data_IF_531547912143
#
_entry.id   IF_531547912143
#
_cell.length_a   1.000
_cell.length_b   1.000
_cell.length_c   1.000
_cell.angle_alpha   90.00
_cell.angle_beta   90.00
_cell.angle_gamma   90.00
#
_symmetry.space_group_name_H-M   'P 1'
#
loop_
_entity.id
_entity.type
_entity.pdbx_description
1 polymer ?
#
# COMPACT_ATOMS: atom_id res chain seq x y z
N UNK A 1 59.45 -3.04 -1.91
CA UNK A 1 59.54 -2.18 -0.98
C UNK A 1 58.55 -1.38 -0.34
N UNK A 2 57.35 -1.70 0.34
CA UNK A 2 56.77 -1.62 1.02
C UNK A 2 56.13 -0.61 1.02
N UNK A 3 55.20 -0.35 2.21
CA UNK A 3 54.88 -1.05 3.35
C UNK A 3 53.38 -1.54 3.42
N UNK A 4 53.04 -1.87 3.60
CA UNK A 4 51.83 -1.82 4.74
C UNK A 4 51.21 -1.24 5.95
N UNK A 5 49.99 -1.20 5.74
CA UNK A 5 49.68 -0.57 7.40
C UNK A 5 48.34 -0.91 7.44
N UNK A 6 48.23 -2.13 8.36
CA UNK A 6 46.97 -2.35 8.63
C UNK A 6 46.31 -1.67 10.13
N UNK A 7 45.14 -1.42 9.65
CA UNK A 7 44.06 -0.79 10.56
C UNK A 7 43.46 -1.53 11.60
N UNK A 8 43.50 -1.38 12.88
CA UNK A 8 43.81 -2.16 14.39
C UNK A 8 41.95 -2.72 14.27
N UNK A 9 41.72 -4.01 14.24
CA UNK A 9 40.23 -4.47 14.60
C UNK A 9 40.02 -4.06 16.04
N UNK A 10 39.20 -3.70 16.41
CA UNK A 10 38.61 -3.19 17.57
C UNK A 10 36.80 -3.68 17.64
N UNK A 11 36.10 -3.59 18.59
CA UNK A 11 36.02 -4.63 19.16
C UNK A 11 34.29 -5.18 19.39
N UNK A 12 34.42 -6.02 19.51
CA UNK A 12 32.91 -7.16 19.91
C UNK A 12 31.79 -5.81 19.39
N UNK A 13 30.87 -7.19 18.72
CA UNK A 13 29.70 -6.83 18.31
C UNK A 13 28.13 -7.40 19.22
N UNK A 14 28.90 -6.92 20.76
CA UNK A 14 27.98 -8.02 21.33
C UNK A 14 27.70 -6.60 22.35
N UNK A 15 26.46 -6.34 22.41
CA UNK A 15 25.28 -5.23 23.10
C UNK A 15 24.69 -4.12 21.99
N UNK A 16 24.00 -4.29 21.45
CA UNK A 16 22.49 -4.27 20.60
C UNK A 16 21.68 -4.78 20.81
N UNK A 17 21.48 -5.73 21.35
CA UNK A 17 20.07 -6.42 21.46
C UNK A 17 19.34 -5.32 21.94
N UNK A 18 18.87 -4.24 21.29
CA UNK A 18 17.49 -3.60 21.46
C UNK A 18 16.44 -4.80 21.59
N UNK A 19 16.39 -5.34 22.90
CA UNK A 19 15.19 -6.29 22.97
C UNK A 19 13.77 -4.86 23.15
N UNK A 20 13.31 -4.51 21.87
CA UNK A 20 11.97 -4.00 21.32
C UNK A 20 11.21 -5.27 22.64
N UNK A 21 10.58 -4.56 23.66
CA UNK A 21 9.58 -5.60 24.44
C UNK A 21 8.37 -5.44 23.29
N UNK A 22 7.72 -7.04 23.23
CA UNK A 22 6.09 -7.13 22.28
C UNK A 22 5.53 -6.16 22.83
N UNK A 23 4.32 -5.23 22.17
CA UNK A 23 3.27 -4.59 22.65
C UNK A 23 2.31 -5.82 24.10
N UNK A 24 2.03 -6.90 23.54
CA UNK A 24 1.81 -7.86 23.50
C UNK A 24 2.00 -9.10 24.25
N UNK A 25 1.63 -9.15 25.66
CA UNK A 25 2.37 -9.51 27.06
C UNK A 25 3.07 -11.06 27.10
N UNK A 26 3.72 -11.28 27.70
CA UNK A 26 5.15 -12.61 28.04
C UNK A 26 3.73 -13.58 27.83
N UNK A 27 4.54 -14.40 27.06
CA UNK A 27 3.53 -15.73 26.56
C UNK A 27 3.94 -16.49 27.51
N UNK A 28 3.07 -17.36 27.94
CA UNK A 28 3.03 -18.13 29.33
C UNK A 28 3.81 -19.34 28.82
N UNK A 29 4.95 -19.44 29.84
CA UNK A 29 5.94 -21.03 29.59
C UNK A 29 4.53 -22.16 29.63
N UNK A 30 4.76 -22.79 28.68
CA UNK A 30 4.21 -24.58 28.51
C UNK A 30 4.59 -24.75 29.95
N UNK A 31 3.65 -25.37 30.85
CA UNK A 31 3.72 -26.42 31.93
C UNK A 31 3.55 -27.72 31.21
N UNK A 32 4.53 -28.53 30.78
CA UNK A 32 4.20 -30.21 30.29
C UNK A 32 3.84 -30.95 31.67
N UNK A 33 2.32 -31.43 31.38
CA UNK A 33 2.47 -32.11 32.43
C UNK A 33 2.54 -33.95 31.78
N UNK A 34 2.99 -34.50 32.58
CA UNK A 34 2.71 -36.08 32.00
C UNK A 34 1.61 -37.06 31.92
N UNK A 35 1.52 -37.43 31.34
CA UNK A 35 -0.20 -38.41 31.12
C UNK A 35 0.31 -39.26 31.75
N UNK A 36 -0.95 -39.51 33.04
CA UNK A 36 -0.99 -40.69 33.91
C UNK A 36 -1.90 -41.37 33.03
N UNK A 37 -1.65 -42.55 32.34
CA UNK A 37 -2.86 -44.06 32.01
C UNK A 37 -3.57 -43.93 33.66
N UNK A 38 -4.63 -44.09 32.81
CA UNK A 38 -6.31 -44.76 33.58
C UNK A 38 -6.81 -45.42 32.18
N UNK A 39 -6.72 -46.60 31.92
CA UNK A 39 -7.54 -47.55 31.36
C UNK A 39 -8.58 -47.40 32.12
N UNK A 40 -9.88 -47.15 31.59
CA UNK A 40 -11.08 -48.18 31.52
C UNK A 40 -11.63 -48.73 30.49
N UNK A 41 -11.76 -49.76 30.16
CA UNK A 41 -11.83 -50.93 29.02
C UNK A 41 -13.44 -50.98 29.54
N UNK A 42 -14.53 -50.35 28.36
CA UNK A 42 -15.57 -50.84 28.56
C UNK A 42 -15.83 -51.53 26.95
N UNK A 43 -16.15 -53.24 26.71
CA UNK A 43 -16.21 -53.69 25.40
C UNK A 43 -17.23 -53.19 24.51
N UNK A 44 -17.94 -52.40 23.45
CA UNK A 44 -19.06 -52.81 22.49
C UNK A 44 -19.46 -51.75 21.56
N UNK A 45 -19.26 -52.03 20.63
CA UNK A 45 -20.23 -51.17 19.62
C UNK A 45 -20.31 -50.10 18.55
N UNK A 46 -20.29 -50.15 17.44
CA UNK A 46 -19.98 -49.82 16.51
C UNK A 46 -21.61 -48.51 16.34
N UNK A 47 -20.22 -47.21 16.84
CA UNK A 47 -20.92 -45.75 16.26
C UNK A 47 -19.72 -44.57 16.39
N UNK A 48 -19.72 -44.14 15.77
CA UNK A 48 -18.42 -42.51 15.17
C UNK A 48 -19.43 -41.91 16.04
N UNK A 49 -19.30 -41.77 17.32
CA UNK A 49 -19.85 -40.61 18.13
C UNK A 49 -18.56 -39.94 18.67
N UNK A 50 -18.38 -38.89 17.69
CA UNK A 50 -17.91 -37.65 17.66
C UNK A 50 -18.35 -36.96 19.01
N UNK A 51 -17.51 -36.72 19.87
CA UNK A 51 -17.92 -36.17 21.73
C UNK A 51 -18.79 -34.43 20.94
N UNK A 52 -19.71 -33.68 21.26
CA UNK A 52 -19.97 -32.76 21.28
C UNK A 52 -18.69 -31.69 20.86
N UNK A 53 -17.55 -31.79 21.92
CA UNK A 53 -16.21 -31.41 22.22
C UNK A 53 -15.55 -31.55 20.65
N UNK A 54 -15.15 -32.45 19.99
CA UNK A 54 -14.73 -33.18 18.51
C UNK A 54 -15.11 -32.23 17.79
N UNK A 55 -16.44 -31.74 17.98
CA UNK A 55 -17.16 -31.42 16.40
C UNK A 55 -17.24 -29.94 16.89
N UNK A 56 -17.20 -29.14 17.86
CA UNK A 56 -17.05 -27.40 18.12
C UNK A 56 -14.94 -27.78 18.01
N UNK A 57 -13.87 -28.57 18.15
CA UNK A 57 -12.62 -28.01 18.05
C UNK A 57 -12.73 -28.48 16.29
N UNK A 58 -13.24 -28.91 15.65
CA UNK A 58 -13.04 -28.98 14.00
C UNK A 58 -13.47 -27.76 13.63
N UNK A 59 -14.38 -27.37 14.06
CA UNK A 59 -15.02 -25.92 13.41
C UNK A 59 -14.08 -24.52 13.78
N UNK A 60 -12.89 -24.44 14.38
CA UNK A 60 -12.39 -23.13 14.58
C UNK A 60 -10.97 -23.59 13.88
N UNK A 61 -10.87 -24.84 13.15
CA UNK A 61 -9.77 -24.43 12.39
C UNK A 61 -10.30 -24.09 10.86
N UNK A 62 -11.11 -24.15 10.44
CA UNK A 62 -11.64 -24.17 9.08
C UNK A 62 -12.08 -22.48 9.07
N UNK A 63 -11.76 -21.50 9.27
CA UNK A 63 -11.32 -19.99 9.02
C UNK A 63 -9.86 -19.74 8.44
N UNK A 64 -9.10 -20.20 7.68
CA UNK A 64 -7.92 -19.77 7.68
C UNK A 64 -8.56 -18.34 6.43
N UNK A 65 -8.20 -17.67 6.54
CA UNK A 65 -8.01 -16.51 5.73
C UNK A 65 -7.50 -16.65 4.63
N UNK A 66 -7.86 -16.64 3.22
CA UNK A 66 -6.46 -17.36 2.45
C UNK A 66 -5.18 -16.71 2.64
N UNK A 67 -4.15 -17.13 2.83
CA UNK A 67 -2.55 -16.81 3.05
C UNK A 67 -2.07 -16.50 1.74
N UNK A 68 -2.64 -15.37 1.73
CA UNK A 68 -1.61 -14.67 0.23
C UNK A 68 -0.85 -14.51 0.33
N UNK A 69 0.05 -15.82 0.01
CA UNK A 69 2.06 -15.84 -0.01
C UNK A 69 1.88 -14.46 -1.01
N UNK A 70 2.85 -13.53 -0.56
CA UNK A 70 3.22 -12.32 -0.75
C UNK A 70 3.75 -12.87 -2.34
N UNK A 71 3.27 -13.38 -3.63
CA UNK A 71 3.78 -13.45 -4.70
C UNK A 71 4.98 -12.32 -5.44
N UNK A 72 5.67 -12.21 -5.10
CA UNK A 72 7.11 -11.12 -5.23
C UNK A 72 7.40 -11.31 -6.98
N UNK A 73 6.78 -10.82 -7.16
CA UNK A 73 7.21 -10.40 -8.64
C UNK A 73 7.99 -9.24 -8.95
N UNK A 74 8.53 -9.18 -10.35
CA UNK A 74 9.00 -8.41 -10.96
C UNK A 74 8.36 -6.66 -10.71
N UNK A 75 8.22 -5.63 -10.66
CA UNK A 75 7.53 -4.44 -10.86
C UNK A 75 7.69 -4.09 -12.25
N UNK A 76 6.65 -3.96 -13.14
CA UNK A 76 6.79 -3.64 -14.26
C UNK A 76 7.69 -1.93 -15.35
N UNK A 77 7.55 -1.16 -13.95
CA UNK A 77 7.97 -0.09 -14.22
C UNK A 77 9.98 0.02 -13.72
N UNK A 78 10.42 -0.44 -12.55
CA UNK A 78 11.32 -0.73 -12.49
C UNK A 78 12.33 -2.16 -12.01
N UNK A 79 11.61 -3.57 -12.74
CA UNK A 79 12.02 -4.73 -12.39
C UNK A 79 12.39 -4.80 -11.43
N UNK A 80 12.26 -4.17 -10.14
CA UNK A 80 12.53 -5.03 -9.16
C UNK A 80 11.68 -5.68 -8.43
N UNK A 81 11.96 -6.70 -7.74
CA UNK A 81 10.96 -7.47 -6.98
C UNK A 81 10.48 -7.02 -5.83
N UNK A 82 9.33 -6.91 -5.98
CA UNK A 82 8.30 -6.44 -4.52
C UNK A 82 7.07 -7.19 -4.31
N UNK A 83 6.71 -6.65 -3.36
CA UNK A 83 5.24 -6.68 -3.00
C UNK A 83 4.06 -5.49 -4.80
N UNK A 84 3.22 -5.63 -5.37
CA UNK A 84 2.88 -5.74 -6.63
C UNK A 84 1.44 -4.75 -6.15
N UNK A 85 0.82 -3.77 -6.81
CA UNK A 85 -0.82 -3.95 -7.08
C UNK A 85 -1.02 -3.43 -8.24
N UNK A 86 -2.22 -4.08 -9.04
CA UNK A 86 -2.09 -3.49 -10.31
C UNK A 86 -2.97 -2.21 -11.06
N UNK A 87 -2.15 -1.46 -11.94
CA UNK A 87 -2.47 -0.54 -11.84
C UNK A 87 -3.87 -0.49 -12.52
N UNK A 88 -4.67 0.75 -12.20
CA UNK A 88 -6.45 0.74 -12.80
C UNK A 88 -6.54 0.78 -14.17
N UNK A 89 -5.33 1.56 -14.95
CA UNK A 89 -5.62 1.69 -16.32
C UNK A 89 -5.01 0.81 -16.91
N UNK A 90 -3.71 0.60 -17.17
CA UNK A 90 -3.04 -0.28 -17.67
C UNK A 90 -3.06 -2.13 -17.23
N UNK A 91 -3.31 -2.32 -16.30
CA UNK A 91 -3.49 -3.93 -15.29
C UNK A 91 -1.94 -4.45 -15.11
N UNK A 92 -1.23 -3.70 -15.50
CA UNK A 92 0.67 -4.31 -14.91
C UNK A 92 0.59 -4.02 -13.50
N UNK A 93 1.45 -4.91 -12.96
CA UNK A 93 1.56 -5.06 -11.95
C UNK A 93 2.77 -4.04 -10.90
N UNK A 94 2.83 -3.20 -10.25
CA UNK A 94 3.64 -2.23 -10.44
C UNK A 94 3.79 -2.26 -8.29
N UNK A 95 5.22 -1.64 -8.15
CA UNK A 95 5.80 -1.63 -7.05
C UNK A 95 5.37 -0.24 -6.23
N UNK A 96 5.61 -0.19 -4.83
CA UNK A 96 4.56 1.25 -3.76
C UNK A 96 5.54 2.10 -4.32
N UNK A 97 7.00 1.96 -4.81
CA UNK A 97 7.42 3.27 -5.35
C UNK A 97 6.92 3.68 -6.86
N UNK A 98 6.48 3.05 -7.54
CA UNK A 98 6.27 3.44 -9.12
C UNK A 98 4.98 3.90 -9.02
N UNK A 99 3.63 3.09 -8.20
CA UNK A 99 2.71 3.35 -8.16
C UNK A 99 2.11 4.84 -7.65
N UNK A 100 1.05 5.60 -8.27
CA UNK A 100 0.66 6.67 -7.80
C UNK A 100 -1.35 6.79 -7.47
N UNK A 101 -1.47 7.17 -6.75
CA UNK A 101 -2.89 7.63 -6.35
C UNK A 101 -3.47 8.56 -6.90
N UNK A 102 -4.49 8.96 -7.46
CA UNK A 102 -5.03 9.98 -8.20
C UNK A 102 -5.73 10.89 -7.37
N UNK A 103 -5.78 12.20 -6.80
CA UNK A 103 -6.08 12.82 -5.86
C UNK A 103 -7.60 12.85 -6.42
N UNK A 104 -8.16 12.77 -7.47
CA UNK A 104 -9.66 13.07 -8.03
C UNK A 104 -10.29 11.62 -8.01
N UNK A 105 -9.78 10.34 -8.61
CA UNK A 105 -10.29 9.10 -8.82
C UNK A 105 -10.18 8.49 -7.70
N UNK A 106 -9.37 8.28 -7.05
CA UNK A 106 -8.65 7.57 -5.80
C UNK A 106 -7.94 6.42 -6.60
N UNK A 107 -8.11 6.01 -7.75
CA UNK A 107 -7.50 4.56 -8.06
C UNK A 107 -5.87 4.74 -8.28
N UNK A 108 -5.15 3.82 -8.68
CA UNK A 108 -3.70 3.53 -8.55
C UNK A 108 -3.34 3.23 -9.90
N UNK A 109 -2.59 3.79 -10.19
CA UNK A 109 -2.06 4.12 -11.39
C UNK A 109 -0.36 3.80 -11.45
N UNK A 110 0.32 3.65 -12.68
CA UNK A 110 1.54 3.50 -12.62
C UNK A 110 1.55 4.72 -12.90
N UNK A 111 3.32 5.22 -12.75
CA UNK A 111 3.90 6.13 -13.07
C UNK A 111 3.86 6.86 -14.23
N UNK A 112 3.64 6.00 -15.24
CA UNK A 112 3.42 5.75 -16.69
C UNK A 112 1.78 6.31 -16.81
N UNK A 113 0.95 5.79 -16.45
CA UNK A 113 -0.67 6.12 -16.72
C UNK A 113 -1.10 7.01 -15.82
N UNK A 114 0.09 8.38 -14.92
CA UNK A 114 -0.41 9.38 -14.48
C UNK A 114 0.32 10.36 -14.73
N UNK A 115 -0.14 11.61 -14.21
CA UNK A 115 0.99 12.99 -14.11
C UNK A 115 0.76 13.34 -12.65
N UNK A 116 2.51 13.66 -12.13
CA UNK A 116 2.03 14.90 -11.29
C UNK A 116 2.31 15.95 -11.26
N UNK A 117 1.46 16.98 -11.10
CA UNK A 117 1.66 18.18 -11.13
C UNK A 117 2.13 18.82 -9.72
N UNK A 118 3.33 19.45 -9.97
CA UNK A 118 4.12 20.79 -8.99
C UNK A 118 3.32 21.57 -9.17
N UNK A 119 2.45 22.10 -8.43
CA UNK A 119 2.02 23.63 -8.22
C UNK A 119 2.73 23.95 -6.86
N UNK A 120 2.79 25.44 -7.04
CA UNK A 120 3.47 26.27 -6.30
C UNK A 120 3.45 25.54 -4.60
N UNK A 121 1.96 25.12 -4.06
CA UNK A 121 2.09 24.22 -2.61
C UNK A 121 1.65 23.16 -2.53
N UNK A 122 1.73 22.21 -3.59
CA UNK A 122 1.62 20.70 -3.25
C UNK A 122 1.72 19.91 -4.20
N UNK A 123 1.93 18.67 -4.39
CA UNK A 123 2.49 17.98 -5.33
C UNK A 123 1.27 16.84 -5.04
N UNK A 124 0.71 16.84 -6.51
CA UNK A 124 -0.71 16.06 -6.72
C UNK A 124 -0.47 15.17 -8.16
N UNK A 125 -1.18 14.60 -7.96
CA UNK A 125 -1.29 13.26 -8.81
C UNK A 125 -2.41 13.25 -9.34
N UNK A 126 -2.48 12.72 -10.77
CA UNK A 126 -3.63 12.77 -11.46
C UNK A 126 -3.89 11.52 -12.53
N UNK A 127 -4.73 10.78 -12.86
CA UNK A 127 -4.51 9.71 -13.62
C UNK A 127 -4.92 10.02 -15.03
N UNK A 128 -4.22 10.07 -16.57
CA UNK A 128 -4.21 10.62 -17.93
C UNK A 128 -5.79 10.70 -17.98
N UNK A 129 -6.78 10.41 -17.62
CA UNK A 129 -8.04 11.11 -17.97
C UNK A 129 -8.43 12.14 -16.84
N UNK A 130 -8.46 11.97 -15.55
CA UNK A 130 -8.75 13.01 -14.84
C UNK A 130 -7.59 14.25 -15.08
N UNK A 131 -6.17 14.16 -15.22
CA UNK A 131 -5.46 15.44 -16.23
C UNK A 131 -6.38 15.97 -17.18
N UNK A 132 -6.73 15.18 -18.30
CA UNK A 132 -7.32 15.54 -19.33
C UNK A 132 -8.36 16.60 -19.02
N UNK A 133 -8.96 16.04 -18.27
CA UNK A 133 -10.11 16.86 -17.76
C UNK A 133 -9.73 18.16 -16.62
N UNK A 134 -8.91 18.02 -16.63
CA UNK A 134 -8.42 19.21 -15.85
C UNK A 134 -7.81 20.43 -17.02
N UNK A 135 -7.14 20.00 -17.53
CA UNK A 135 -6.74 20.65 -18.80
C UNK A 135 -7.82 21.17 -19.32
N UNK A 136 -8.96 20.94 -19.94
CA UNK A 136 -9.84 21.07 -20.63
C UNK A 136 -10.67 21.88 -19.65
N UNK A 137 -11.15 21.83 -18.64
CA UNK A 137 -11.12 22.78 -17.54
C UNK A 137 -10.55 24.13 -17.71
N UNK A 138 -9.52 24.25 -17.59
CA UNK A 138 -8.57 25.36 -17.43
C UNK A 138 -8.67 25.84 -18.88
N UNK A 139 -8.80 25.20 -19.57
CA UNK A 139 -8.37 25.99 -20.81
C UNK A 139 -9.69 27.25 -21.51
N UNK A 140 -10.92 26.36 -20.90
CA UNK A 140 -12.43 26.90 -21.37
C UNK A 140 -12.54 28.32 -20.21
N UNK A 141 -12.10 27.67 -18.95
CA UNK A 141 -12.26 29.14 -17.95
C UNK A 141 -10.97 30.27 -18.49
N UNK A 142 -9.77 30.32 -18.74
CA UNK A 142 -8.97 31.15 -19.66
C UNK A 142 -9.84 32.08 -20.58
N UNK A 143 -9.93 31.01 -21.86
CA UNK A 143 -11.05 31.19 -22.84
C UNK A 143 -12.00 32.21 -22.52
N UNK A 144 -12.69 31.75 -21.11
CA UNK A 144 -13.95 33.09 -20.96
C UNK A 144 -13.60 34.26 -20.14
N UNK A 145 -12.53 33.82 -19.37
CA UNK A 145 -11.88 35.57 -18.74
C UNK A 145 -11.06 36.25 -20.02
N UNK A 146 -10.50 36.04 -21.11
CA UNK A 146 -9.57 36.61 -22.38
C UNK A 146 -11.12 37.09 -22.96
N UNK A 147 -12.32 36.54 -22.97
CA UNK A 147 -13.91 37.31 -23.73
C UNK A 147 -14.21 38.28 -22.65
N UNK A 148 -14.10 38.18 -21.28
CA UNK A 148 -14.91 39.14 -20.53
C UNK A 148 -13.36 40.35 -20.86
N UNK A 149 -12.56 40.09 -20.56
CA UNK A 149 -11.47 41.08 -20.39
C UNK A 149 -11.75 42.16 -21.53
N UNK A 150 -11.90 41.40 -22.53
CA UNK A 150 -11.84 41.98 -24.47
C UNK A 150 -13.13 42.52 -24.56
N UNK A 151 -14.15 42.36 -23.83
CA UNK A 151 -15.35 43.03 -23.60
C UNK A 151 -15.55 43.75 -23.07
N UNK A 152 -14.81 44.30 -22.01
CA UNK A 152 -14.37 45.25 -21.14
C UNK A 152 -13.88 46.53 -21.57
N UNK A 153 -12.38 46.16 -22.10
CA UNK A 153 -11.76 46.95 -23.00
C UNK A 153 -12.37 47.93 -24.25
N UNK A 154 -13.49 46.77 -24.74
CA UNK A 154 -14.04 47.47 -26.14
C UNK A 154 -14.91 48.34 -25.18
N UNK A 155 -15.87 47.87 -24.01
CA UNK A 155 -16.87 48.97 -23.35
C UNK A 155 -15.67 50.40 -22.91
N UNK A 156 -15.11 50.37 -22.21
CA UNK A 156 -14.35 51.71 -21.90
C UNK A 156 -13.76 51.99 -22.88
N UNK A 157 -14.14 52.31 -24.44
CA UNK A 157 -13.34 52.90 -25.35
C UNK A 157 -14.34 53.73 -26.31
N UNK A 158 -15.62 53.67 -25.44
CA UNK A 158 -16.41 54.71 -26.17
C UNK A 158 -16.83 56.26 -24.98
N UNK A 159 -16.00 56.98 -25.17
CA UNK A 159 -16.48 58.50 -24.38
C UNK A 159 -17.83 58.58 -24.86
N UNK A 160 -18.81 58.79 -23.52
CA UNK A 160 -20.53 59.73 -24.27
C UNK A 160 -20.03 60.50 -24.59
N UNK A 161 -20.39 61.08 -25.29
CA UNK A 161 -20.21 62.38 -26.28
C UNK A 161 -21.40 63.00 -25.18
N UNK A 162 -21.33 63.26 -24.30
CA UNK A 162 -22.26 64.62 -23.64
C UNK A 162 -22.45 65.59 -24.69
N UNK A 163 -23.92 65.43 -25.22
CA UNK A 163 -24.43 66.83 -26.26
C UNK A 163 -24.38 67.77 -25.84
#
# INVERSE_FOLDING_TARGET
>A
MESLSEVPSSPDASLLLTKRRCPFGESPREMKVPASDLEHRIPGHDNQGYTAFQILMQHSQQSQPGTATPSYTSCWVCAKQSEIMPCTFCEHGVCEMCVRQCDKCFGVFCSFCATVKYDQHEDRALCLTCNAEEIKKNKMRVASNVGQRRAELSSERFPQATA
#
